data_IF_249327567563
#
_entry.id   IF_249327567563
#
_cell.length_a   1.000
_cell.length_b   1.000
_cell.length_c   1.000
_cell.angle_alpha   90.00
_cell.angle_beta   90.00
_cell.angle_gamma   90.00
#
_symmetry.space_group_name_H-M   'P 1'
#
loop_
_entity.id
_entity.type
_entity.pdbx_description
1 polymer ?
#
# COMPACT_ATOMS: atom_id res chain seq x y z
N UNK A 1 6.26 -6.07 7.59
CA UNK A 1 4.99 -4.70 6.98
C UNK A 1 5.83 -4.49 5.66
N UNK A 2 5.35 -3.75 5.13
CA UNK A 2 5.85 -2.63 3.58
C UNK A 2 5.55 -1.70 3.88
N UNK A 3 6.92 -1.13 4.06
CA UNK A 3 7.08 0.68 3.88
C UNK A 3 7.23 0.81 2.36
N UNK A 4 6.65 2.23 2.41
CA UNK A 4 6.96 3.16 1.19
C UNK A 4 7.15 4.23 1.79
N UNK A 5 8.43 5.05 0.60
CA UNK A 5 8.69 6.17 1.27
C UNK A 5 8.39 7.46 0.06
N UNK A 6 7.74 8.53 0.46
CA UNK A 6 6.69 9.76 -0.45
C UNK A 6 6.53 10.58 0.47
N UNK A 7 5.91 11.32 -0.22
CA UNK A 7 5.21 12.22 0.58
C UNK A 7 3.89 12.77 0.42
N UNK A 8 3.16 13.92 1.44
CA UNK A 8 1.81 14.20 1.82
C UNK A 8 1.70 15.36 0.66
N UNK A 9 0.36 14.54 -0.21
CA UNK A 9 -0.05 15.96 -0.98
C UNK A 9 -1.52 16.33 -0.68
N UNK A 10 -1.86 17.82 -1.47
CA UNK A 10 -3.20 18.01 -1.20
C UNK A 10 -4.01 18.37 -2.55
N UNK A 11 -4.29 17.58 -2.84
CA UNK A 11 -5.37 17.90 -4.14
C UNK A 11 -6.85 18.49 -3.71
N UNK A 12 -7.60 18.44 -5.12
CA UNK A 12 -9.36 18.59 -4.63
C UNK A 12 -9.77 17.67 -4.10
N UNK A 13 -9.22 16.04 -3.69
CA UNK A 13 -10.05 15.65 -2.74
C UNK A 13 -9.64 15.04 -1.59
N UNK A 14 -9.14 15.67 -1.30
CA UNK A 14 -8.11 16.10 0.30
C UNK A 14 -7.04 15.52 0.11
N UNK A 15 -6.09 14.89 1.24
CA UNK A 15 -5.04 14.40 1.05
C UNK A 15 -4.42 12.90 0.99
N UNK A 16 -3.30 12.76 -0.28
CA UNK A 16 -2.98 11.74 -0.77
C UNK A 16 -1.10 11.42 -0.17
N UNK A 17 -1.25 10.24 -0.12
CA UNK A 17 0.51 9.91 0.02
C UNK A 17 0.66 9.18 -1.22
N UNK A 18 1.66 10.03 -2.02
CA UNK A 18 2.78 9.89 -3.37
C UNK A 18 4.04 9.57 -3.52
N UNK A 19 4.27 8.58 -3.94
CA UNK A 19 5.57 8.10 -4.84
C UNK A 19 5.28 8.41 -6.02
N UNK A 20 6.94 8.07 -6.90
CA UNK A 20 6.81 8.09 -8.14
C UNK A 20 5.66 7.50 -9.02
N UNK A 21 5.50 5.97 -8.69
CA UNK A 21 4.61 4.94 -9.00
C UNK A 21 3.27 5.01 -8.19
N UNK A 22 3.29 5.15 -6.98
CA UNK A 22 2.16 5.21 -5.79
C UNK A 22 1.13 6.44 -5.56
N UNK A 23 -0.05 5.99 -5.86
CA UNK A 23 -1.42 7.31 -4.97
C UNK A 23 -2.21 6.65 -4.90
N UNK A 24 -2.31 7.04 -3.06
CA UNK A 24 -2.81 6.30 -2.15
C UNK A 24 -3.84 7.72 -1.67
N UNK A 25 -4.80 7.32 -1.68
CA UNK A 25 -5.88 8.79 -0.84
C UNK A 25 -6.11 8.27 0.87
N UNK A 26 -5.51 9.23 1.29
CA UNK A 26 -5.38 9.66 2.94
C UNK A 26 -6.77 9.11 3.42
N UNK A 27 -7.42 8.26 4.50
CA UNK A 27 -8.68 8.37 5.24
C UNK A 27 -9.09 9.54 5.78
N UNK A 28 -10.12 9.90 5.73
CA UNK A 28 -10.64 11.18 6.43
C UNK A 28 -10.12 11.65 7.67
N UNK A 29 -10.16 10.24 8.20
CA UNK A 29 -9.85 10.33 10.14
C UNK A 29 -8.45 10.71 9.97
N UNK A 30 -7.38 10.57 9.12
CA UNK A 30 -6.22 10.67 9.07
C UNK A 30 -5.67 12.27 8.66
N UNK A 31 -6.61 13.18 8.27
CA UNK A 31 -6.40 14.51 7.53
C UNK A 31 -6.10 15.00 8.66
N UNK A 32 -6.76 15.31 9.96
CA UNK A 32 -6.14 16.36 10.63
C UNK A 32 -4.82 16.30 11.42
N UNK A 33 -4.20 15.18 11.58
CA UNK A 33 -2.96 14.65 11.64
C UNK A 33 -1.75 14.54 10.74
N UNK A 34 -2.46 14.48 9.46
CA UNK A 34 -1.37 14.45 8.59
C UNK A 34 -1.18 15.51 7.32
N UNK A 35 -2.35 16.40 8.30
CA UNK A 35 -2.27 17.67 7.56
C UNK A 35 -0.88 18.90 7.37
N UNK A 36 -0.37 18.45 8.85
CA UNK A 36 1.16 18.92 9.08
C UNK A 36 1.71 18.57 8.51
N UNK A 37 1.74 17.28 7.16
CA UNK A 37 2.97 16.67 6.79
C UNK A 37 2.84 17.20 5.27
N UNK A 38 2.00 17.77 4.94
CA UNK A 38 1.66 18.15 3.57
C UNK A 38 3.12 18.63 3.22
N UNK A 39 3.63 18.05 1.79
CA UNK A 39 4.68 18.30 1.26
C UNK A 39 6.10 17.99 1.82
N UNK A 40 5.98 17.30 2.95
CA UNK A 40 7.17 16.52 3.87
C UNK A 40 7.11 14.94 3.36
N UNK A 41 8.17 14.62 3.39
CA UNK A 41 8.55 12.86 3.71
C UNK A 41 8.01 12.45 4.75
N UNK A 42 7.28 11.13 4.59
CA UNK A 42 6.57 10.09 5.07
C UNK A 42 7.20 9.08 5.13
N UNK A 43 6.41 7.78 5.71
CA UNK A 43 6.63 6.50 5.39
C UNK A 43 5.15 5.58 5.85
N UNK A 44 4.86 5.30 4.52
CA UNK A 44 3.64 4.56 4.88
C UNK A 44 3.41 3.40 4.82
N UNK A 45 3.39 2.40 6.27
CA UNK A 45 3.40 1.50 6.74
C UNK A 45 2.01 0.26 5.95
N UNK A 46 2.47 -0.77 5.42
CA UNK A 46 0.86 -1.92 5.72
C UNK A 46 1.17 -3.15 5.05
N UNK A 47 0.52 -3.73 6.06
CA UNK A 47 0.73 -5.33 5.99
C UNK A 47 0.78 -6.32 4.79
N UNK A 48 1.25 -6.97 4.63
CA UNK A 48 1.05 -8.48 3.53
C UNK A 48 -0.35 -8.58 3.19
N UNK A 49 -1.13 -9.08 4.57
CA UNK A 49 -2.41 -9.50 4.21
C UNK A 49 -3.09 -8.59 3.85
N UNK A 50 -3.06 -7.25 4.50
CA UNK A 50 -3.71 -6.32 3.49
C UNK A 50 -3.63 -5.78 2.24
N UNK A 51 -3.00 -5.81 1.23
CA UNK A 51 -2.78 -6.02 0.04
C UNK A 51 -3.33 -7.32 -0.87
N UNK A 52 -4.12 -6.85 -1.96
CA UNK A 52 -4.93 -8.23 -2.44
C UNK A 52 -5.51 -9.37 -1.79
N UNK A 53 -5.61 -9.17 -0.11
CA UNK A 53 -6.74 -10.40 0.27
C UNK A 53 -7.90 -10.39 -0.11
N UNK A 54 -8.67 -11.31 0.39
CA UNK A 54 -10.24 -11.46 0.05
C UNK A 54 -11.00 -10.28 0.46
N UNK A 55 -10.79 -9.84 1.95
CA UNK A 55 -10.87 -8.58 2.70
C UNK A 55 -11.20 -7.65 2.02
N UNK A 56 -9.92 -7.48 1.83
CA UNK A 56 -9.49 -5.92 1.16
C UNK A 56 -10.23 -5.65 -0.49
N UNK A 57 -10.27 -6.40 -1.08
CA UNK A 57 -11.05 -7.03 -2.67
C UNK A 57 -12.43 -6.91 -1.99
N UNK A 58 -12.76 -6.58 -1.20
CA UNK A 58 -14.06 -7.07 -0.44
C UNK A 58 -15.00 -5.48 -0.17
N UNK A 59 -13.88 -4.72 0.04
CA UNK A 59 -14.53 -3.55 0.52
C UNK A 59 -14.68 -2.56 -0.66
N UNK A 60 -15.93 -1.36 -0.59
CA UNK A 60 -16.61 -0.51 -1.33
C UNK A 60 -15.34 -0.20 -1.77
N UNK A 61 -15.29 0.41 -2.97
CA UNK A 61 -14.66 1.53 -3.64
C UNK A 61 -12.83 1.05 -2.95
N UNK A 62 -12.09 0.04 -3.07
CA UNK A 62 -10.78 0.12 -1.81
C UNK A 62 -9.80 0.66 -3.14
N UNK A 63 -8.69 1.30 -2.41
CA UNK A 63 -7.44 1.98 -3.14
C UNK A 63 -6.76 1.03 -3.42
N UNK A 64 -6.07 1.14 -4.98
CA UNK A 64 -5.17 0.20 -5.53
C UNK A 64 -3.79 -0.11 -5.73
N UNK A 65 -3.35 -0.80 -6.03
CA UNK A 65 -1.57 -0.90 -5.92
C UNK A 65 -1.20 -1.34 -7.69
N UNK A 66 -1.14 -1.34 -8.24
CA UNK A 66 -0.63 -1.67 -9.58
C UNK A 66 1.07 -2.01 -9.35
N UNK A 67 0.89 -3.24 -9.92
CA UNK A 67 2.63 -3.80 -9.71
C UNK A 67 2.76 -5.18 -10.66
N UNK A 68 3.88 -5.76 -10.94
CA UNK A 68 4.41 -6.58 -11.41
C UNK A 68 5.30 -7.45 -10.53
N UNK A 69 4.12 -9.41 -11.13
CA UNK A 69 4.84 -10.05 -10.17
C UNK A 69 6.31 -10.56 -10.23
N UNK A 70 7.14 -10.51 -9.64
CA UNK A 70 8.36 -10.88 -9.67
C UNK A 70 8.66 -12.51 -9.28
N UNK A 71 8.08 -12.59 -7.79
CA UNK A 71 8.32 -13.80 -7.33
C UNK A 71 6.96 -14.30 -6.37
N UNK A 72 6.52 -15.63 -6.51
CA UNK A 72 5.74 -16.23 -6.35
C UNK A 72 6.19 -17.40 -4.83
N UNK A 73 5.49 -17.04 -3.60
CA UNK A 73 5.99 -18.26 -2.72
C UNK A 73 4.68 -19.10 -2.04
N UNK A 74 4.16 -19.97 -2.80
CA UNK A 74 2.91 -20.40 -1.89
C UNK A 74 3.07 -21.36 -0.64
N UNK A 75 2.42 -20.87 0.22
CA UNK A 75 2.46 -21.19 1.48
C UNK A 75 1.49 -21.86 1.85
N UNK A 76 0.84 -23.04 1.52
CA UNK A 76 -0.41 -23.50 1.32
C UNK A 76 -2.05 -22.91 1.41
N UNK A 77 -2.85 -21.95 2.35
CA UNK A 77 -3.67 -21.88 2.23
C UNK A 77 -3.63 -20.27 1.33
N UNK A 78 -2.62 -19.80 1.61
CA UNK A 78 -2.14 -18.53 1.02
C UNK A 78 -0.77 -18.28 0.13
N UNK A 79 -0.75 -17.57 -1.19
CA UNK A 79 0.33 -17.26 -1.86
C UNK A 79 0.69 -16.19 -1.25
N UNK A 80 2.16 -15.65 -0.96
CA UNK A 80 3.36 -14.44 -1.26
C UNK A 80 3.32 -13.72 -2.64
N UNK A 81 3.01 -12.89 -2.84
CA UNK A 81 3.46 -12.00 -3.68
C UNK A 81 4.84 -10.76 -3.35
N UNK A 82 5.68 -10.99 -4.44
CA UNK A 82 6.87 -9.93 -4.16
C UNK A 82 6.91 -9.72 -5.37
N UNK A 83 6.20 -8.01 -5.42
CA UNK A 83 5.81 -7.41 -6.10
C UNK A 83 6.84 -6.00 -6.51
N UNK A 84 7.20 -5.57 -8.16
CA UNK A 84 7.63 -4.50 -8.03
C UNK A 84 6.46 -3.52 -9.11
N UNK A 85 6.45 -2.55 -7.79
CA UNK A 85 6.04 -0.91 -8.21
C UNK A 85 6.22 0.06 -8.87
N UNK A 86 7.68 -0.60 -9.16
CA UNK A 86 8.48 1.02 -9.99
C UNK A 86 9.43 1.30 -9.05
N UNK A 87 8.94 1.50 -8.42
CA UNK A 87 10.01 2.32 -7.18
C UNK A 87 11.39 1.13 -6.24
N UNK A 88 12.43 1.86 -5.83
CA UNK A 88 13.15 1.07 -5.63
C UNK A 88 12.76 0.40 -4.05
N UNK A 89 12.35 -0.03 -3.35
CA UNK A 89 11.85 -0.95 -2.63
C UNK A 89 10.08 -2.23 -3.17
N UNK A 90 10.82 -3.63 -2.72
CA UNK A 90 9.68 -4.15 -3.17
C UNK A 90 8.69 -4.32 -2.12
N UNK A 91 7.42 -5.03 -2.76
CA UNK A 91 6.31 -4.61 -1.68
C UNK A 91 6.11 -6.33 -2.15
N UNK A 92 5.59 -6.82 -0.65
CA UNK A 92 5.07 -8.36 -0.42
C UNK A 92 3.45 -8.18 -0.53
N UNK A 93 2.71 -9.05 -1.00
CA UNK A 93 1.53 -9.17 -0.77
C UNK A 93 1.02 -10.56 -0.74
N UNK A 94 -0.28 -10.86 0.01
CA UNK A 94 -0.68 -11.99 0.61
C UNK A 94 -1.84 -12.54 0.51
N UNK A 95 -1.97 -13.65 -0.71
CA UNK A 95 -3.24 -13.07 -1.76
C UNK A 95 -3.69 -14.79 -1.15
N UNK A 96 -4.87 -14.69 -1.39
CA UNK A 96 -5.38 -16.18 -1.64
C UNK A 96 -4.98 -17.21 -2.25
N UNK A 97 -4.17 -18.93 -1.83
CA UNK A 97 -3.84 -19.67 -3.06
C UNK A 97 -4.52 -19.70 -4.07
N UNK A 98 -6.28 -20.05 -4.23
CA UNK A 98 -6.99 -20.24 -5.21
C UNK A 98 -7.01 -19.18 -6.20
N UNK A 99 -6.47 -17.89 -6.26
CA UNK A 99 -6.14 -16.39 -6.86
C UNK A 99 -5.17 -17.03 -7.94
N UNK A 100 -5.51 -17.15 -9.15
CA UNK A 100 -4.35 -17.54 -10.46
C UNK A 100 -3.74 -15.96 -10.49
N UNK A 101 -2.54 -16.05 -10.38
CA UNK A 101 -1.59 -14.99 -11.25
C UNK A 101 -0.31 -15.79 -11.19
N UNK A 102 0.88 -15.24 -12.56
CA UNK A 102 1.95 -15.84 -12.82
C UNK A 102 2.89 -14.31 -12.38
N UNK A 103 3.85 -15.57 -12.21
CA UNK A 103 5.20 -14.24 -12.62
C UNK A 103 5.81 -13.41 -13.63
N UNK A 104 5.43 -12.20 -14.07
CA UNK A 104 5.95 -11.54 -14.86
C UNK A 104 4.59 -10.83 -15.22
N UNK A 105 3.29 -11.08 -14.52
CA UNK A 105 1.90 -10.52 -14.83
C UNK A 105 2.10 -9.16 -14.11
N UNK A 106 1.13 -7.99 -14.30
CA UNK A 106 0.81 -7.26 -14.01
C UNK A 106 -0.56 -6.77 -13.45
N UNK A 107 -0.21 -6.73 -11.81
CA UNK A 107 -1.65 -6.93 -11.31
C UNK A 107 -2.27 -5.89 -10.55
N UNK A 108 -3.43 -5.66 -10.48
CA UNK A 108 -3.87 -4.42 -9.56
C UNK A 108 -4.72 -4.91 -7.84
N UNK A 109 -4.01 -4.55 -7.47
CA UNK A 109 -4.41 -5.51 -6.08
C UNK A 109 -5.16 -4.15 -4.95
N UNK A 110 -6.28 -4.84 -4.70
CA UNK A 110 -7.17 -4.01 -3.65
C UNK A 110 -6.04 -3.72 -2.36
N UNK A 111 -6.02 -2.66 -1.87
CA UNK A 111 -5.38 -1.78 -0.26
C UNK A 111 -6.52 -1.84 1.08
N UNK A 112 -6.49 -2.64 1.81
CA UNK A 112 -7.16 -2.10 3.30
C UNK A 112 -6.10 -2.02 3.88
N UNK A 113 -6.81 -0.26 4.59
CA UNK A 113 -6.05 0.94 5.45
C UNK A 113 -6.45 0.51 6.45
N UNK A 114 -7.05 -0.33 7.24
CA UNK A 114 -7.94 -0.11 8.09
C UNK A 114 -6.33 -0.30 9.66
N UNK A 115 -5.47 -1.45 9.22
CA UNK A 115 -4.50 -1.49 9.69
C UNK A 115 -3.31 -0.39 9.29
N UNK A 116 -3.31 0.22 8.43
CA UNK A 116 -2.04 0.43 7.51
C UNK A 116 -1.32 2.36 8.64
N UNK A 117 -0.36 2.54 8.54
CA UNK A 117 0.27 3.83 9.45
C UNK A 117 1.21 4.50 8.54
N UNK A 118 1.17 5.95 8.93
CA UNK A 118 1.95 6.70 8.56
C UNK A 118 2.56 7.08 9.14
N UNK A 119 3.82 7.48 8.81
CA UNK A 119 5.22 7.39 10.45
C UNK A 119 5.69 8.76 9.69
N UNK A 120 6.70 9.43 10.37
CA UNK A 120 7.54 10.64 10.22
C UNK A 120 9.46 10.34 9.57
N UNK A 121 9.51 10.15 8.23
CA UNK A 121 10.45 9.86 7.79
C UNK A 121 11.66 10.28 8.54
N UNK A 122 11.57 11.48 9.41
CA UNK A 122 13.20 11.61 10.32
C UNK A 122 12.97 11.58 11.32
N UNK A 123 11.83 11.23 12.45
CA UNK A 123 11.60 11.28 13.25
C UNK A 123 11.42 9.95 13.45
N UNK A 124 10.77 8.69 12.47
CA UNK A 124 10.54 7.63 12.61
C UNK A 124 9.07 7.39 13.20
N UNK A 125 8.19 8.09 14.31
CA UNK A 125 7.64 8.61 14.92
C UNK A 125 6.10 8.36 14.19
N UNK A 126 5.25 7.52 14.70
CA UNK A 126 3.78 7.52 14.41
C UNK A 126 2.90 8.99 14.16
N UNK A 127 2.56 9.08 12.93
CA UNK A 127 1.63 10.21 12.55
C UNK A 127 0.25 9.95 13.01
N UNK A 128 0.40 8.68 12.30
CA UNK A 128 -1.25 8.26 12.22
C UNK A 128 -1.32 6.88 11.95
#
# INVERSE_FOLDING_TARGET
MNFFYGHVEKDASGLCFKTPNISIRLPKEWHAKAEEYIDREVVFGIRPEEIGSERAEAEPDPQRLKAKVEVMEPMGAETYLYLDTGDKNTCIARIDAHRKVAIGQEVNLALSLSTAHLFDKKTELLVV
#
